data_IF_958699781076
#
_entry.id   IF_958699781076
#
_cell.length_a   1.000
_cell.length_b   1.000
_cell.length_c   1.000
_cell.angle_alpha   90.00
_cell.angle_beta   90.00
_cell.angle_gamma   90.00
#
_symmetry.space_group_name_H-M   'P 1'
#
loop_
_entity.id
_entity.type
_entity.pdbx_description
1 polymer ?
#
# COMPACT_ATOMS: atom_id res chain seq x y z
N UNK A 1 -18.09 9.88 -1.05
CA UNK A 1 -18.02 8.71 -0.27
C UNK A 1 -17.69 7.52 -1.32
N UNK A 2 -16.73 7.12 -1.29
CA UNK A 2 -15.89 6.50 -2.36
C UNK A 2 -16.49 6.19 -3.54
N UNK A 3 -16.53 7.85 -4.18
CA UNK A 3 -17.08 7.48 -5.29
C UNK A 3 -15.99 7.76 -6.54
N UNK A 4 -15.71 6.78 -6.35
CA UNK A 4 -14.76 6.47 -7.77
C UNK A 4 -16.48 6.25 -8.26
N UNK A 5 -16.39 6.51 -9.80
CA UNK A 5 -17.20 6.48 -10.51
C UNK A 5 -18.43 4.92 -10.54
N UNK A 6 -19.56 5.44 -9.77
CA UNK A 6 -20.29 4.34 -9.46
C UNK A 6 -20.41 3.59 -10.44
N UNK A 7 -19.80 2.38 -10.82
CA UNK A 7 -20.15 1.28 -11.15
C UNK A 7 -21.40 0.48 -10.56
N UNK A 8 -22.37 1.40 -9.88
CA UNK A 8 -23.54 0.95 -9.51
C UNK A 8 -24.40 0.56 -10.78
N UNK A 9 -24.66 0.57 -11.88
CA UNK A 9 -25.13 0.12 -13.28
C UNK A 9 -24.50 -0.75 -13.79
N UNK A 10 -23.25 -1.37 -12.95
CA UNK A 10 -22.18 -2.42 -13.71
C UNK A 10 -22.19 -3.09 -12.85
N UNK A 11 -22.94 -4.74 -13.34
CA UNK A 11 -22.80 -6.09 -12.60
C UNK A 11 -21.73 -6.47 -12.33
N UNK A 12 -20.65 -5.50 -11.39
CA UNK A 12 -19.34 -5.90 -11.10
C UNK A 12 -19.23 -6.67 -10.01
N UNK A 13 -20.61 -7.09 -8.85
CA UNK A 13 -19.98 -8.38 -7.88
C UNK A 13 -20.44 -9.40 -8.47
N UNK A 14 -19.57 -10.35 -7.79
CA UNK A 14 -19.14 -12.04 -8.57
C UNK A 14 -19.77 -12.50 -7.50
N UNK A 15 -20.67 -12.39 -6.82
CA UNK A 15 -21.11 -13.24 -6.13
C UNK A 15 -23.03 -13.08 -6.37
N UNK A 16 -22.90 -12.42 -7.23
CA UNK A 16 -24.50 -11.56 -7.71
C UNK A 16 -24.70 -12.92 -8.66
N UNK A 17 -25.78 -12.83 -9.29
CA UNK A 17 -26.72 -13.95 -10.34
C UNK A 17 -26.82 -13.19 -11.51
N UNK A 18 -26.20 -12.27 -11.74
CA UNK A 18 -26.67 -11.33 -13.03
C UNK A 18 -25.20 -10.82 -13.06
N UNK A 19 -24.07 -11.07 -12.91
CA UNK A 19 -22.57 -10.89 -12.35
C UNK A 19 -21.86 -10.77 -14.28
N UNK A 20 -21.69 -10.04 -14.82
CA UNK A 20 -20.69 -9.56 -15.66
C UNK A 20 -19.15 -9.46 -16.02
N UNK A 21 -18.72 -10.49 -16.04
CA UNK A 21 -17.29 -10.22 -16.55
C UNK A 21 -16.58 -9.11 -17.54
N UNK A 22 -17.61 -8.61 -18.52
CA UNK A 22 -17.62 -7.55 -19.55
C UNK A 22 -17.27 -6.07 -18.12
N UNK A 23 -18.60 -6.09 -17.59
CA UNK A 23 -18.98 -4.93 -16.62
C UNK A 23 -18.05 -4.78 -15.55
N UNK A 24 -17.33 -5.99 -15.29
CA UNK A 24 -16.01 -6.11 -14.21
C UNK A 24 -14.53 -5.22 -14.85
N UNK A 25 -14.14 -5.71 -16.18
CA UNK A 25 -13.46 -5.41 -17.09
C UNK A 25 -13.25 -3.62 -17.43
N UNK A 26 -15.04 -2.92 -17.62
CA UNK A 26 -14.95 -1.93 -18.44
C UNK A 26 -14.72 -1.04 -16.74
N UNK A 27 -15.26 -1.61 -15.71
CA UNK A 27 -14.92 -0.84 -13.99
C UNK A 27 -13.63 -0.66 -13.71
N UNK A 28 -12.40 -1.31 -14.57
CA UNK A 28 -11.17 -1.19 -14.19
C UNK A 28 -10.69 0.02 -15.12
N UNK A 29 -11.20 0.30 -16.21
CA UNK A 29 -11.36 1.41 -17.22
C UNK A 29 -11.71 2.50 -16.51
N UNK A 30 -12.78 2.90 -16.05
CA UNK A 30 -13.46 3.72 -15.43
C UNK A 30 -12.91 4.11 -13.89
N UNK A 31 -12.37 2.80 -13.11
CA UNK A 31 -11.91 3.18 -11.79
C UNK A 31 -10.37 4.04 -12.02
N UNK A 32 -9.36 3.71 -13.31
CA UNK A 32 -8.41 4.64 -13.36
C UNK A 32 -8.51 5.77 -14.36
N UNK A 33 -9.70 5.85 -14.76
CA UNK A 33 -10.19 7.15 -15.59
C UNK A 33 -10.09 8.45 -14.49
N UNK A 34 -10.95 7.57 -13.17
CA UNK A 34 -11.44 8.42 -11.73
C UNK A 34 -10.28 9.02 -11.49
N UNK A 35 -9.16 7.83 -11.45
CA UNK A 35 -7.69 8.61 -11.20
C UNK A 35 -6.94 9.39 -11.27
N UNK A 36 -6.99 9.35 -13.16
CA UNK A 36 -6.44 10.06 -13.63
C UNK A 36 -7.04 11.61 -13.62
N UNK A 37 -8.35 11.74 -12.94
CA UNK A 37 -8.98 13.28 -13.03
C UNK A 37 -8.15 13.95 -11.87
N UNK A 38 -7.59 12.84 -11.10
CA UNK A 38 -7.18 13.37 -9.31
C UNK A 38 -5.69 13.89 -9.77
N UNK A 39 -5.21 12.68 -10.45
CA UNK A 39 -3.33 12.99 -10.65
C UNK A 39 -3.79 14.08 -11.81
N UNK A 40 -4.74 14.94 -12.73
CA UNK A 40 -4.98 15.72 -13.57
C UNK A 40 -4.38 16.86 -12.88
N UNK A 41 -5.02 16.77 -11.20
CA UNK A 41 -5.37 17.71 -10.35
C UNK A 41 -4.26 18.10 -9.92
N UNK A 42 -3.52 17.22 -9.40
CA UNK A 42 -2.32 17.06 -8.61
C UNK A 42 -0.48 17.42 -9.44
N UNK A 43 -1.08 17.08 -10.78
CA UNK A 43 -0.09 17.44 -11.51
C UNK A 43 -0.09 18.66 -11.98
N UNK A 44 -1.54 19.50 -12.12
CA UNK A 44 -1.52 20.98 -12.09
C UNK A 44 -1.09 21.91 -11.38
N UNK A 45 -0.86 21.43 -9.98
CA UNK A 45 -0.46 21.89 -8.84
C UNK A 45 0.78 21.97 -8.75
N UNK A 46 1.23 21.37 -9.69
CA UNK A 46 2.89 20.90 -9.70
C UNK A 46 3.28 20.05 -8.66
N UNK A 47 2.89 19.05 -8.34
CA UNK A 47 2.82 17.93 -7.20
C UNK A 47 4.37 17.18 -8.05
N UNK A 48 5.63 17.00 -7.02
CA UNK A 48 6.59 15.55 -8.21
C UNK A 48 6.70 14.89 -7.94
N UNK A 49 5.88 14.08 -6.70
CA UNK A 49 5.00 12.77 -6.57
C UNK A 49 3.78 12.65 -5.88
N UNK A 50 2.94 11.52 -6.23
CA UNK A 50 1.72 11.28 -5.65
C UNK A 50 1.84 9.74 -5.60
N UNK A 51 0.74 9.80 -4.37
CA UNK A 51 0.97 8.05 -4.17
C UNK A 51 -0.67 7.80 -3.95
N UNK A 52 -1.15 6.86 -4.69
CA UNK A 52 -2.62 6.08 -4.76
C UNK A 52 -2.88 5.50 -3.76
N UNK A 53 -4.34 4.73 -3.39
CA UNK A 53 -4.33 3.55 -2.25
C UNK A 53 -4.49 2.36 -2.46
N UNK A 54 -4.30 1.66 -2.52
CA UNK A 54 -4.24 0.31 -2.25
C UNK A 54 -5.46 -0.15 -3.00
N UNK A 55 -5.22 -1.32 -4.02
CA UNK A 55 -6.25 -2.04 -4.87
C UNK A 55 -6.94 -0.59 -5.53
N UNK A 56 -6.67 0.14 -6.11
CA UNK A 56 -7.47 1.85 -6.09
C UNK A 56 -8.14 1.24 -7.41
N UNK A 57 -7.84 0.04 -8.22
CA UNK A 57 -8.80 -0.62 -9.10
C UNK A 57 -9.97 -1.41 -8.29
N UNK A 58 -10.06 -1.63 -7.42
CA UNK A 58 -11.06 -2.65 -6.46
C UNK A 58 -11.19 -3.72 -6.98
N UNK A 59 -10.31 -4.73 -7.52
CA UNK A 59 -10.19 -6.54 -7.29
C UNK A 59 -10.34 -7.20 -6.01
N UNK A 60 -10.33 -6.99 -5.09
CA UNK A 60 -9.99 -7.71 -3.96
C UNK A 60 -11.45 -8.34 -3.63
N UNK A 61 -12.59 -8.20 -3.79
CA UNK A 61 -13.99 -8.73 -3.75
C UNK A 61 -13.90 -9.87 -4.47
N UNK A 62 -13.02 -9.83 -6.05
CA UNK A 62 -12.88 -11.04 -7.29
C UNK A 62 -12.25 -11.82 -6.41
N UNK A 63 -11.14 -11.52 -6.07
CA UNK A 63 -9.78 -12.47 -5.06
C UNK A 63 -10.29 -13.46 -4.29
N UNK A 64 -11.68 -13.01 -3.80
CA UNK A 64 -12.61 -14.29 -2.74
C UNK A 64 -13.51 -15.05 -3.47
N UNK A 65 -13.67 -15.03 -4.70
CA UNK A 65 -14.98 -15.49 -5.38
C UNK A 65 -14.37 -16.95 -5.86
N UNK A 66 -14.97 -18.21 -4.85
CA UNK A 66 -14.36 -19.36 -4.98
C UNK A 66 -14.73 -20.64 -6.16
N UNK A 67 -15.90 -19.99 -6.79
CA UNK A 67 -16.56 -20.98 -7.94
C UNK A 67 -15.73 -20.98 -9.25
N UNK A 68 -14.83 -19.62 -9.69
CA UNK A 68 -14.22 -19.33 -10.36
C UNK A 68 -13.01 -18.31 -9.84
N UNK A 69 -11.37 -19.21 -9.87
CA UNK A 69 -10.76 -18.54 -9.52
C UNK A 69 -10.42 -17.63 -10.96
N UNK A 70 -10.85 -18.35 -11.97
CA UNK A 70 -10.00 -17.57 -13.30
C UNK A 70 -10.62 -16.47 -13.32
N UNK A 71 -11.95 -15.36 -12.66
CA UNK A 71 -12.05 -14.14 -12.60
C UNK A 71 -11.75 -13.03 -12.15
N UNK A 72 -10.70 -13.38 -10.93
CA UNK A 72 -9.86 -12.70 -10.40
C UNK A 72 -8.67 -12.30 -11.28
N UNK A 73 -8.10 -13.36 -12.25
CA UNK A 73 -7.11 -13.51 -12.86
C UNK A 73 -7.28 -12.79 -14.27
N UNK A 74 -8.35 -12.83 -14.76
CA UNK A 74 -8.49 -12.42 -15.86
C UNK A 74 -8.47 -10.77 -15.85
N UNK A 75 -8.93 -10.30 -14.59
CA UNK A 75 -9.25 -9.07 -14.14
C UNK A 75 -7.77 -8.63 -13.98
N UNK A 76 -7.09 -9.00 -13.39
CA UNK A 76 -5.69 -9.06 -13.14
C UNK A 76 -5.13 -8.80 -14.22
N UNK A 77 -5.23 -9.56 -15.37
CA UNK A 77 -4.57 -9.68 -16.74
C UNK A 77 -4.86 -7.99 -17.43
N UNK A 78 -6.04 -8.13 -17.06
CA UNK A 78 -6.83 -6.55 -17.91
C UNK A 78 -5.69 -5.82 -16.86
N UNK A 79 -5.53 -5.70 -16.10
CA UNK A 79 -5.08 -4.14 -15.52
C UNK A 79 -3.55 -3.99 -15.31
N UNK A 80 -2.71 -5.32 -15.64
CA UNK A 80 -1.63 -5.60 -15.65
C UNK A 80 -1.02 -4.72 -16.70
N UNK A 81 -1.29 -4.50 -17.83
CA UNK A 81 -1.26 -3.66 -18.89
C UNK A 81 -1.63 -2.21 -19.16
N UNK A 82 -2.93 -2.12 -18.53
CA UNK A 82 -3.69 -1.30 -18.86
C UNK A 82 -3.02 0.24 -17.95
N UNK A 83 -2.64 -0.31 -16.34
CA UNK A 83 -2.04 0.51 -15.23
C UNK A 83 -1.10 1.50 -15.98
N UNK A 84 0.06 0.31 -16.10
CA UNK A 84 1.69 0.91 -16.80
C UNK A 84 0.95 2.18 -17.93
N UNK A 85 0.14 1.63 -18.67
CA UNK A 85 0.14 2.57 -19.93
C UNK A 85 -0.35 3.98 -19.67
N UNK A 86 -1.75 3.82 -18.83
CA UNK A 86 -2.46 4.85 -18.58
C UNK A 86 -1.69 5.65 -18.02
N UNK A 87 -1.38 5.11 -16.42
CA UNK A 87 -0.36 6.39 -15.37
C UNK A 87 0.74 6.61 -15.80
N UNK A 88 1.26 5.75 -16.80
CA UNK A 88 2.73 6.37 -17.13
C UNK A 88 2.76 7.18 -18.32
N UNK A 89 1.96 7.29 -18.48
CA UNK A 89 1.58 8.64 -19.91
C UNK A 89 0.99 10.42 -18.76
N UNK A 90 -0.04 9.60 -17.62
CA UNK A 90 -0.03 11.17 -16.44
C UNK A 90 1.01 11.34 -16.23
N UNK A 91 2.28 10.41 -15.64
CA UNK A 91 3.26 10.53 -15.20
C UNK A 91 4.48 11.58 -16.09
N UNK A 92 4.85 11.30 -17.17
CA UNK A 92 5.05 12.01 -18.28
C UNK A 92 4.54 13.24 -18.47
N UNK A 93 3.14 13.27 -18.67
CA UNK A 93 2.75 14.49 -18.82
C UNK A 93 2.67 15.68 -17.78
N UNK A 94 2.80 15.44 -16.57
CA UNK A 94 2.92 16.63 -15.47
C UNK A 94 4.48 16.20 -15.44
N UNK A 95 5.05 15.42 -15.62
CA UNK A 95 6.57 15.10 -15.24
C UNK A 95 6.79 15.28 -13.78
N UNK A 96 5.95 13.79 -12.97
CA UNK A 96 6.18 13.78 -11.63
C UNK A 96 6.10 12.13 -11.91
N UNK A 97 6.08 11.54 -10.73
CA UNK A 97 6.47 10.03 -9.98
C UNK A 97 5.00 10.01 -9.59
N UNK A 98 4.72 8.50 -9.73
CA UNK A 98 3.17 8.27 -9.22
C UNK A 98 3.79 7.37 -8.93
N UNK A 99 3.03 6.72 -7.57
CA UNK A 99 2.88 5.34 -6.66
C UNK A 99 1.91 4.70 -6.77
N UNK A 100 1.33 3.56 -7.64
CA UNK A 100 0.04 3.21 -7.94
C UNK A 100 0.50 1.71 -7.19
N UNK A 101 -0.93 1.56 -6.52
CA UNK A 101 -1.20 0.08 -5.67
C UNK A 101 -2.10 -0.92 -6.43
N UNK A 102 -1.64 -1.89 -6.88
CA UNK A 102 -2.92 -3.14 -7.90
C UNK A 102 -2.68 -4.26 -7.81
N UNK A 103 -3.20 -5.15 -8.26
CA UNK A 103 -2.71 -6.70 -8.53
C UNK A 103 -2.29 -6.86 -9.95
N UNK A 104 -0.96 -7.67 -10.04
CA UNK A 104 -0.20 -7.27 -11.11
C UNK A 104 0.09 -8.31 -11.43
N UNK A 105 0.03 -9.09 -12.73
CA UNK A 105 0.36 -10.60 -12.93
C UNK A 105 1.95 -10.51 -13.65
N UNK A 106 2.94 -11.22 -13.32
CA UNK A 106 4.23 -11.86 -13.73
C UNK A 106 4.42 -12.83 -13.76
N UNK A 107 4.50 -13.28 -15.08
CA UNK A 107 4.20 -15.01 -15.25
C UNK A 107 3.27 -15.60 -14.86
N UNK A 108 3.18 -16.72 -14.48
CA UNK A 108 2.04 -17.23 -13.49
C UNK A 108 1.27 -16.81 -12.49
N UNK A 109 2.03 -15.61 -11.61
CA UNK A 109 2.13 -15.69 -10.23
C UNK A 109 0.96 -14.38 -10.98
N UNK A 110 0.13 -13.93 -9.38
CA UNK A 110 -0.48 -12.49 -8.99
C UNK A 110 0.61 -11.91 -7.96
N UNK A 111 0.78 -10.71 -7.83
CA UNK A 111 1.41 -9.83 -6.70
C UNK A 111 0.24 -8.49 -6.03
N UNK A 112 0.69 -8.55 -5.04
CA UNK A 112 -0.14 -7.20 -4.81
C UNK A 112 0.91 -6.13 -5.08
N UNK A 113 1.26 -5.46 -6.07
CA UNK A 113 2.38 -4.37 -6.33
C UNK A 113 2.21 -2.84 -5.96
N UNK A 114 3.28 -2.38 -5.44
CA UNK A 114 3.41 -0.84 -5.68
C UNK A 114 4.37 -0.25 -6.83
N UNK A 115 3.86 -0.11 -7.76
CA UNK A 115 4.41 0.35 -8.97
C UNK A 115 5.05 2.46 -9.11
N UNK A 116 6.09 2.72 -9.01
CA UNK A 116 6.66 3.90 -8.84
C UNK A 116 6.76 4.24 -10.53
N UNK A 117 6.22 5.00 -11.02
CA UNK A 117 6.19 5.47 -12.51
C UNK A 117 6.86 6.71 -12.34
N UNK A 118 8.15 6.89 -13.53
CA UNK A 118 8.91 8.32 -13.01
C UNK A 118 8.74 9.10 -14.11
N UNK A 119 9.07 10.36 -14.20
CA UNK A 119 9.33 11.68 -14.97
C UNK A 119 8.78 11.75 -16.36
N UNK A 120 9.37 10.37 -17.42
CA UNK A 120 9.30 10.39 -18.51
C UNK A 120 8.35 9.03 -18.88
N UNK A 121 7.19 8.47 -17.59
CA UNK A 121 6.24 7.74 -18.21
C UNK A 121 6.81 6.08 -17.79
N UNK A 122 8.29 6.19 -17.58
CA UNK A 122 8.99 4.67 -17.44
C UNK A 122 8.43 4.10 -15.91
N UNK A 123 8.66 2.59 -15.57
CA UNK A 123 8.38 1.84 -14.33
C UNK A 123 10.05 2.46 -13.95
N UNK A 124 10.02 3.30 -12.89
CA UNK A 124 11.45 3.21 -12.45
C UNK A 124 11.34 2.02 -11.14
N UNK A 125 10.63 1.49 -10.97
CA UNK A 125 10.87 0.42 -9.64
C UNK A 125 8.96 -0.26 -9.30
N UNK A 126 9.51 -1.48 -8.83
CA UNK A 126 7.94 -2.14 -8.67
C UNK A 126 8.20 -3.26 -7.43
N UNK A 127 7.92 -2.73 -6.11
CA UNK A 127 7.37 -3.59 -5.15
C UNK A 127 5.78 -4.48 -4.85
N UNK A 128 6.71 -5.69 -4.20
CA UNK A 128 5.30 -6.67 -4.42
C UNK A 128 5.58 -6.63 -2.39
N UNK A 129 4.35 -6.72 -1.78
CA UNK A 129 3.25 -6.64 -0.74
C UNK A 129 3.84 -7.98 0.30
N UNK A 130 4.82 -7.82 1.42
CA UNK A 130 5.62 -8.95 1.76
C UNK A 130 4.57 -9.81 3.10
N UNK A 131 3.99 -8.46 3.62
CA UNK A 131 3.24 -9.07 4.70
C UNK A 131 1.89 -9.05 4.48
N UNK A 132 1.58 -10.21 4.51
CA UNK A 132 0.12 -10.79 3.59
C UNK A 132 -1.48 -10.88 4.75
N UNK A 133 -1.98 -10.16 4.45
CA UNK A 133 -3.29 -10.96 5.46
C UNK A 133 -3.34 -12.37 4.76
N UNK A 134 -4.05 -13.45 5.70
CA UNK A 134 -3.74 -14.39 5.56
C UNK A 134 -5.47 -14.71 4.12
N UNK A 135 -6.08 -14.04 4.38
CA UNK A 135 -7.22 -13.78 2.96
C UNK A 135 -6.60 -13.37 1.62
N UNK A 136 -5.59 -12.61 1.49
CA UNK A 136 -4.56 -12.47 0.26
C UNK A 136 -3.88 -13.53 -0.73
N UNK A 137 -3.37 -14.69 0.28
CA UNK A 137 -2.75 -15.86 -0.14
C UNK A 137 -3.48 -17.02 -0.05
N UNK A 138 -4.47 -16.29 -0.71
CA UNK A 138 -5.25 -17.77 -1.18
C UNK A 138 -5.09 -17.70 -3.15
N UNK A 139 -4.69 -16.29 -3.74
CA UNK A 139 -4.65 -16.15 -4.96
C UNK A 139 -2.89 -15.49 -4.87
N UNK A 140 -2.32 -14.51 -4.18
CA UNK A 140 -1.32 -13.68 -4.28
C UNK A 140 -0.24 -14.19 -3.76
N UNK A 141 0.82 -14.09 -4.64
CA UNK A 141 2.16 -14.32 -4.00
C UNK A 141 2.87 -13.13 -3.01
N UNK A 142 3.27 -13.74 -1.81
CA UNK A 142 4.03 -12.56 -1.31
C UNK A 142 5.46 -11.86 -1.69
N UNK A 143 5.99 -10.50 -1.95
CA UNK A 143 7.08 -10.39 -1.89
C UNK A 143 8.13 -10.81 -1.35
N UNK A 144 9.37 -10.66 -1.10
CA UNK A 144 10.99 -10.92 -0.58
C UNK A 144 11.18 -9.80 0.03
N UNK A 145 11.62 -8.52 -0.50
CA UNK A 145 11.85 -7.56 -0.16
C UNK A 145 11.52 -6.41 0.16
N UNK A 146 12.61 -5.28 0.95
CA UNK A 146 11.68 -3.91 1.18
C UNK A 146 12.81 -2.79 0.36
N UNK A 147 12.62 -2.96 -0.80
CA UNK A 147 13.76 -2.37 -1.67
C UNK A 147 13.30 -0.40 -1.61
N UNK A 148 13.95 0.18 -2.02
CA UNK A 148 13.94 1.58 -2.20
C UNK A 148 14.89 1.75 -3.87
N UNK A 149 14.29 2.97 -4.18
CA UNK A 149 14.63 3.78 -5.73
C UNK A 149 15.12 4.70 -5.64
N UNK A 150 16.08 4.89 -6.46
CA UNK A 150 16.98 6.15 -6.38
C UNK A 150 15.92 6.78 -7.55
N UNK A 151 16.03 8.41 -7.28
CA UNK A 151 14.91 9.20 -8.00
C UNK A 151 15.83 10.41 -7.75
N UNK A 152 15.72 11.64 -8.70
CA UNK A 152 15.79 12.83 -9.08
C UNK A 152 15.15 13.99 -7.81
N UNK A 153 14.45 13.26 -7.19
CA UNK A 153 14.29 14.02 -5.83
C UNK A 153 14.47 13.23 -4.24
N UNK A 154 14.76 12.17 -4.83
CA UNK A 154 15.77 11.18 -3.52
C UNK A 154 15.22 10.22 -3.81
N UNK A 155 15.60 9.25 -2.82
CA UNK A 155 15.03 7.39 -2.67
C UNK A 155 13.69 7.70 -2.33
N UNK A 156 13.25 6.98 -2.74
CA UNK A 156 11.58 6.36 -2.98
C UNK A 156 11.23 5.09 -2.38
N UNK A 157 11.08 4.73 -0.74
CA UNK A 157 10.38 3.55 -0.64
C UNK A 157 9.36 3.09 -0.54
N UNK A 158 8.49 1.70 -0.62
CA UNK A 158 7.04 1.40 -0.77
C UNK A 158 6.54 0.54 0.43
N UNK A 159 5.56 0.68 0.61
CA UNK A 159 5.11 -0.72 1.63
C UNK A 159 3.51 -0.24 1.59
N UNK A 160 2.70 -1.38 1.74
CA UNK A 160 1.23 -1.93 1.22
C UNK A 160 0.82 -2.33 2.41
N UNK A 161 -0.14 -1.19 2.86
CA UNK A 161 -1.04 -1.55 3.98
C UNK A 161 -0.57 -2.38 5.06
N UNK A 162 -0.67 -3.45 5.11
CA UNK A 162 -0.48 -4.92 6.26
C UNK A 162 1.14 -4.34 6.49
N UNK A 163 1.96 -3.93 5.79
CA UNK A 163 3.61 -3.95 5.72
C UNK A 163 3.59 -2.93 7.10
N UNK A 164 2.80 -1.95 7.31
CA UNK A 164 2.46 -0.89 8.32
C UNK A 164 2.70 -1.67 9.91
N UNK A 165 2.46 -2.70 9.82
CA UNK A 165 1.90 -3.88 11.39
C UNK A 165 3.87 -3.88 11.70
N UNK A 166 4.48 -4.45 11.11
CA UNK A 166 5.65 -4.53 11.15
C UNK A 166 6.95 -3.46 11.14
N UNK A 167 7.51 -2.84 12.01
CA UNK A 167 8.30 -1.74 12.09
C UNK A 167 9.75 -2.37 11.60
N UNK A 168 9.93 -3.46 11.40
CA UNK A 168 10.93 -3.69 10.35
C UNK A 168 10.74 -3.85 8.83
N UNK A 169 9.35 -3.56 8.49
CA UNK A 169 9.47 -3.68 7.08
C UNK A 169 9.94 -2.06 6.35
N UNK A 170 9.24 -0.81 7.69
CA UNK A 170 10.05 0.11 7.52
C UNK A 170 11.58 0.60 7.56
N UNK A 171 12.06 -0.42 8.74
CA UNK A 171 13.27 0.14 9.13
C UNK A 171 13.96 -0.45 7.36
N UNK A 172 13.61 -1.70 7.15
CA UNK A 172 14.67 -2.40 6.24
C UNK A 172 14.34 -1.47 5.07
N UNK A 173 13.05 -1.33 4.38
CA UNK A 173 13.03 0.09 3.59
C UNK A 173 13.82 1.23 3.57
N UNK A 174 13.99 1.76 4.59
CA UNK A 174 14.93 2.95 4.96
C UNK A 174 16.38 2.81 4.82
N UNK A 175 16.34 1.60 5.58
CA UNK A 175 17.85 1.06 5.13
C UNK A 175 18.66 0.71 3.94
N UNK A 176 17.48 0.48 3.08
CA UNK A 176 18.05 0.50 1.82
C UNK A 176 18.18 1.37 0.56
N UNK A 177 17.57 2.62 1.75
CA UNK A 177 18.06 4.39 0.97
C UNK A 177 16.41 5.45 1.11
N UNK A 178 15.59 4.59 1.52
CA UNK A 178 14.47 5.10 1.42
C UNK A 178 14.37 6.49 2.64
N UNK A 179 14.12 7.61 1.70
CA UNK A 179 14.21 9.05 2.10
C UNK A 179 12.76 9.64 2.14
N UNK A 180 11.98 9.23 1.73
CA UNK A 180 10.26 8.86 1.99
C UNK A 180 9.82 7.48 2.02
N UNK A 181 8.75 7.15 2.42
CA UNK A 181 7.88 5.63 2.76
C UNK A 181 6.99 6.01 2.27
N UNK A 182 6.41 5.63 0.83
CA UNK A 182 4.89 5.45 -0.04
C UNK A 182 3.94 4.61 0.69
N UNK A 183 2.87 4.53 1.61
CA UNK A 183 1.97 3.54 2.09
C UNK A 183 0.84 3.51 1.38
N UNK A 184 0.75 3.05 0.21
CA UNK A 184 -1.22 2.46 -0.10
C UNK A 184 -1.78 1.87 1.01
N UNK A 185 -2.88 2.02 0.84
CA UNK A 185 -3.45 1.49 1.73
C UNK A 185 -4.89 1.23 1.68
N UNK A 186 -5.93 -0.02 2.08
CA UNK A 186 -7.33 -0.14 1.65
C UNK A 186 -7.48 -0.32 3.57
N UNK A 187 -6.86 0.24 4.49
CA UNK A 187 -7.03 0.40 5.71
C UNK A 187 -7.27 1.70 6.15
N UNK A 188 -7.75 2.00 6.84
CA UNK A 188 -7.45 3.43 7.87
C UNK A 188 -7.08 2.80 9.04
N UNK A 189 -5.51 3.22 8.91
CA UNK A 189 -4.74 3.18 10.40
C UNK A 189 -4.88 3.84 11.56
N UNK A 190 -4.59 4.00 12.66
CA UNK A 190 -4.92 4.96 13.43
C UNK A 190 -3.14 5.76 13.33
N UNK A 191 -3.94 7.21 13.78
CA UNK A 191 -2.49 8.07 13.36
C UNK A 191 -1.25 8.16 13.81
N UNK A 192 -1.06 7.15 14.91
CA UNK A 192 0.24 6.94 15.93
C UNK A 192 0.83 6.11 14.78
N UNK A 193 0.35 5.28 14.31
CA UNK A 193 1.26 4.50 13.14
C UNK A 193 2.02 5.00 12.49
N UNK A 194 1.62 5.92 11.77
CA UNK A 194 2.28 7.22 10.99
C UNK A 194 3.70 7.98 11.59
N UNK A 195 2.78 8.74 12.52
CA UNK A 195 4.18 9.06 13.71
C UNK A 195 5.27 8.13 13.60
N UNK A 196 4.69 7.13 14.19
CA UNK A 196 5.86 6.14 14.95
C UNK A 196 7.03 5.50 13.54
N UNK A 197 6.30 5.40 12.67
CA UNK A 197 7.13 4.82 11.15
C UNK A 197 7.73 5.82 10.85
N UNK A 198 7.24 7.38 10.67
CA UNK A 198 7.93 8.56 10.34
C UNK A 198 9.32 8.92 11.33
N UNK A 199 9.04 8.96 12.59
CA UNK A 199 9.98 9.06 13.50
C UNK A 199 10.95 8.19 13.79
N UNK A 200 10.68 6.86 13.83
CA UNK A 200 10.93 6.12 14.36
C UNK A 200 12.52 5.57 13.08
N UNK A 201 12.19 5.63 11.84
CA UNK A 201 12.93 5.75 10.79
C UNK A 201 13.55 7.09 10.08
N UNK A 202 13.36 8.02 10.38
CA UNK A 202 13.72 9.20 9.97
C UNK A 202 13.44 9.95 8.68
N UNK A 203 11.99 9.53 8.26
CA UNK A 203 11.93 9.60 7.04
C UNK A 203 9.94 10.23 6.91
N UNK A 204 10.21 11.10 6.07
CA UNK A 204 8.84 11.62 5.73
C UNK A 204 7.86 10.07 5.07
N UNK A 205 6.52 10.03 5.10
CA UNK A 205 5.83 8.75 5.64
C UNK A 205 4.69 9.51 5.19
N UNK A 206 3.97 8.64 4.34
CA UNK A 206 2.81 8.89 3.02
C UNK A 206 2.26 7.76 3.14
N UNK A 207 0.84 7.83 4.00
CA UNK A 207 -0.22 6.88 3.86
C UNK A 207 -1.26 7.18 3.09
N UNK A 208 -1.27 6.43 2.48
CA UNK A 208 -2.94 7.09 0.96
C UNK A 208 -3.90 6.05 1.36
N UNK A 209 -4.69 6.24 1.55
CA UNK A 209 -6.36 5.48 1.74
C UNK A 209 -7.63 6.16 1.39
N UNK A 210 -8.95 5.52 1.72
CA UNK A 210 -9.70 6.03 1.40
C UNK A 210 -10.66 6.94 2.47
N UNK A 211 -10.19 6.94 3.53
CA UNK A 211 -10.19 8.17 4.12
C UNK A 211 -8.80 8.41 5.26
N UNK A 212 -8.74 9.39 6.01
CA UNK A 212 -7.76 9.80 6.67
C UNK A 212 -6.16 9.93 6.18
N UNK A 213 -5.94 9.94 4.66
CA UNK A 213 -4.95 10.08 3.85
C UNK A 213 -4.07 10.94 4.78
N UNK A 214 -3.09 10.62 5.12
CA UNK A 214 -1.47 11.45 5.89
C UNK A 214 -0.20 11.41 5.18
N UNK A 215 0.22 12.89 5.72
CA UNK A 215 1.80 13.18 5.98
C UNK A 215 2.49 13.16 6.88
N UNK A 216 3.60 12.31 7.04
CA UNK A 216 3.94 12.80 8.46
C UNK A 216 5.41 13.08 8.16
N UNK A 217 5.85 14.08 9.03
CA UNK A 217 7.10 14.33 8.97
C UNK A 217 8.23 13.41 9.67
N UNK A 218 9.98 13.52 9.61
CA UNK A 218 10.39 12.63 10.34
C UNK A 218 10.77 13.18 12.15
N UNK A 219 10.01 14.24 12.49
CA UNK A 219 9.28 15.02 13.71
C UNK A 219 8.53 14.35 14.00
N UNK A 220 7.87 13.27 13.77
CA UNK A 220 6.45 12.90 14.15
C UNK A 220 5.26 13.64 14.09
N UNK A 221 5.33 14.69 13.02
CA UNK A 221 4.32 16.09 12.81
C UNK A 221 3.43 15.75 11.64
N UNK A 222 1.92 15.80 11.52
CA UNK A 222 1.51 15.63 10.36
C UNK A 222 1.53 16.34 9.85
N UNK A 223 2.16 16.93 8.77
CA UNK A 223 2.11 17.75 7.68
C UNK A 223 1.08 18.15 7.00
N UNK A 224 0.06 17.22 6.54
CA UNK A 224 -1.05 16.88 6.13
C UNK A 224 -2.18 16.02 6.59
N UNK A 225 -3.14 16.19 6.34
CA UNK A 225 -4.33 15.17 6.33
C UNK A 225 -6.02 15.36 5.68
N UNK A 226 -6.52 14.59 5.09
CA UNK A 226 -7.30 14.26 4.24
C UNK A 226 -8.79 14.26 5.12
N UNK A 227 -8.71 14.08 6.22
CA UNK A 227 -9.67 14.13 7.13
C UNK A 227 -10.89 12.80 6.67
N UNK A 228 -12.07 13.20 6.56
CA UNK A 228 -13.02 12.17 6.48
C UNK A 228 -13.86 12.27 4.71
N UNK A 229 -12.69 13.09 3.46
CA UNK A 229 -13.15 14.13 2.89
C UNK A 229 -13.38 13.00 1.71
N UNK A 230 -13.81 12.58 0.87
CA UNK A 230 -13.65 11.65 0.06
C UNK A 230 -14.48 11.90 -1.46
N UNK A 231 -13.95 11.99 -2.98
CA UNK A 231 -12.44 12.31 -2.97
C UNK A 231 -11.85 13.35 -2.33
N UNK A 232 -10.50 13.26 -1.55
CA UNK A 232 -9.56 14.25 -0.74
C UNK A 232 -8.02 14.20 -1.51
N UNK A 233 -7.37 15.29 -1.86
CA UNK A 233 -6.23 15.54 -1.83
C UNK A 233 -5.06 15.96 -1.01
N UNK A 234 -4.41 15.33 -0.17
CA UNK A 234 -3.76 15.75 1.44
C UNK A 234 -2.45 16.23 0.32
N UNK A 235 -1.61 16.98 0.11
CA UNK A 235 -0.48 17.72 0.31
C UNK A 235 0.47 18.25 0.66
N UNK A 236 1.71 18.14 1.20
CA UNK A 236 2.75 19.02 1.39
C UNK A 236 4.14 19.27 1.10
N UNK A 237 4.82 20.83 0.87
CA UNK A 237 6.01 20.80 0.71
C UNK A 237 7.05 20.15 1.62
N UNK A 238 7.80 19.23 1.38
CA UNK A 238 9.11 18.31 1.95
C UNK A 238 9.75 18.65 1.32
N UNK A 239 11.26 18.57 1.85
CA UNK A 239 12.62 18.33 1.54
C UNK A 239 13.21 17.13 2.06
N UNK A 240 13.36 15.94 0.96
CA UNK A 240 14.41 14.63 1.13
C UNK A 240 15.48 14.94 1.44
N UNK A 241 16.43 15.99 0.76
CA UNK A 241 17.85 16.32 1.09
C UNK A 241 18.10 16.90 1.68
N UNK A 242 17.48 17.26 2.53
CA UNK A 242 17.71 18.42 3.72
C UNK A 242 18.05 17.18 5.13
N UNK A 243 19.06 17.38 5.95
CA UNK A 243 19.43 17.18 7.15
C UNK A 243 18.08 17.74 7.98
N UNK A 244 17.74 16.37 8.52
CA UNK A 244 16.63 16.72 9.44
C UNK A 244 17.43 16.19 11.41
N UNK A 245 17.53 17.99 11.55
CA UNK A 245 17.39 18.28 12.82
C UNK A 245 16.66 17.69 13.60
N UNK A 246 16.60 16.43 13.96
CA UNK A 246 15.68 15.91 15.06
C UNK A 246 16.47 16.10 16.51
N UNK A 247 15.91 16.45 16.91
CA UNK A 247 16.30 16.62 18.70
C UNK A 247 17.34 17.23 19.02
N UNK A 248 17.33 18.66 20.04
CA UNK A 248 18.15 19.27 20.56
C UNK A 248 18.95 18.45 21.53
N UNK A 249 19.35 17.46 21.15
CA UNK A 249 20.45 16.64 21.67
C UNK A 249 21.63 16.77 21.38
N UNK A 250 22.04 18.47 22.08
CA UNK A 250 23.72 18.58 21.91
C UNK A 250 24.63 17.78 21.93
N UNK A 251 24.27 17.26 23.46
CA UNK A 251 25.65 16.10 23.29
C UNK A 251 25.91 15.07 22.29
N UNK A 252 24.79 14.32 21.78
CA UNK A 252 25.19 13.45 20.81
C UNK A 252 25.74 14.16 19.42
N UNK A 253 25.33 15.26 19.13
CA UNK A 253 26.40 15.85 18.54
C UNK A 253 27.88 16.44 18.77
N UNK A 254 27.70 16.94 19.69
CA UNK A 254 29.44 17.55 20.59
C UNK A 254 30.02 16.16 20.55
N UNK A 255 29.73 14.89 20.83
CA UNK A 255 30.32 13.62 20.57
C UNK A 255 30.66 13.07 19.08
N UNK A 256 29.47 13.18 18.27
CA UNK A 256 29.92 12.70 17.03
C UNK A 256 30.41 13.51 15.77
N UNK A 257 30.54 15.04 16.10
CA UNK A 257 30.14 15.69 15.24
C UNK A 257 29.16 15.55 13.97
N UNK A 258 28.04 14.95 14.19
CA UNK A 258 27.01 14.68 13.03
C UNK A 258 25.80 15.10 13.22
N UNK A 259 24.69 16.31 12.57
CA UNK A 259 23.96 17.00 12.55
C UNK A 259 23.11 16.09 12.39
N UNK A 260 23.17 15.52 11.08
CA UNK A 260 22.01 14.06 10.33
C UNK A 260 21.65 13.50 11.64
N UNK A 261 20.29 13.70 11.94
CA UNK A 261 19.70 12.00 13.14
C UNK A 261 19.70 10.95 12.55
N UNK A 262 19.35 10.84 10.84
CA UNK A 262 19.23 10.06 10.60
C UNK A 262 20.66 9.03 10.42
N UNK A 263 21.58 9.95 9.90
CA UNK A 263 23.15 9.46 10.00
C UNK A 263 23.83 8.71 11.04
N UNK A 264 23.31 9.91 12.54
CA UNK A 264 23.53 9.04 13.74
C UNK A 264 22.76 7.79 13.69
N UNK A 265 21.39 7.64 13.68
CA UNK A 265 20.69 6.39 13.96
C UNK A 265 21.15 5.39 13.27
N UNK A 266 21.97 5.49 12.02
CA UNK A 266 22.46 4.39 11.05
C UNK A 266 23.41 4.03 11.19
N UNK A 267 24.92 4.81 11.93
CA UNK A 267 25.85 4.50 12.46
C UNK A 267 25.85 3.72 13.67
N UNK A 268 24.70 4.30 14.72
CA UNK A 268 25.21 3.79 15.55
C UNK A 268 24.24 2.42 16.37
N UNK A 269 23.61 1.65 15.28
CA UNK A 269 22.99 0.30 14.97
C UNK A 269 23.77 -0.49 15.93
N UNK A 270 23.56 -1.60 16.46
CA UNK A 270 24.03 -2.41 16.61
C UNK A 270 23.43 -3.90 16.36
N UNK A 271 23.83 -3.87 14.80
CA UNK A 271 23.55 -5.35 13.98
C UNK A 271 23.75 -6.84 14.88
N UNK A 272 24.48 -6.43 15.41
CA UNK A 272 25.08 -8.15 16.22
C UNK A 272 23.94 -8.02 17.37
N UNK A 273 23.43 -7.37 17.93
CA UNK A 273 22.34 -7.32 19.26
C UNK A 273 21.01 -7.78 18.28
N UNK A 274 20.70 -7.47 17.14
CA UNK A 274 19.34 -8.10 16.22
C UNK A 274 18.98 -9.42 15.91
N UNK A 275 20.11 -10.24 16.30
CA UNK A 275 19.72 -11.50 15.88
C UNK A 275 18.34 -12.29 16.31
N UNK A 276 17.91 -11.99 17.33
CA UNK A 276 16.53 -12.35 17.72
C UNK A 276 15.23 -11.79 17.02
N UNK A 277 15.51 -10.73 15.79
CA UNK A 277 14.58 -10.60 14.69
C UNK A 277 14.53 -11.13 13.10
N UNK A 278 15.43 -12.44 13.32
CA UNK A 278 15.58 -12.97 12.01
C UNK A 278 15.76 -14.45 12.72
N UNK A 279 15.33 -14.76 13.77
CA UNK A 279 15.28 -16.08 14.34
C UNK A 279 13.70 -16.63 14.08
N UNK A 280 13.85 -17.72 12.91
CA UNK A 280 12.25 -18.41 13.27
C UNK A 280 11.07 -18.25 13.79
N UNK A 281 11.63 -18.81 15.09
CA UNK A 281 10.81 -19.31 16.40
C UNK A 281 11.91 -18.48 17.81
N UNK A 282 11.42 -16.78 17.82
CA UNK A 282 12.32 -16.15 18.90
C UNK A 282 11.57 -16.63 20.39
N UNK A 283 12.27 -16.24 21.80
CA UNK A 283 11.91 -17.18 22.84
C UNK A 283 10.41 -16.65 23.70
N UNK A 284 9.96 -15.27 22.71
CA UNK A 284 8.83 -15.03 23.20
C UNK A 284 7.09 -15.90 22.41
N UNK A 285 7.52 -16.57 21.22
CA UNK A 285 6.81 -17.79 20.22
C UNK A 285 6.59 -18.81 21.48
N UNK A 286 7.12 -19.05 22.46
CA UNK A 286 6.53 -19.98 23.31
C UNK A 286 6.02 -20.08 24.28
N UNK A 287 5.76 -18.57 24.35
CA UNK A 287 4.40 -18.37 25.50
C UNK A 287 3.09 -18.53 25.04
N UNK A 288 2.51 -18.71 23.42
CA UNK A 288 1.95 -18.65 22.84
C UNK A 288 1.54 -20.15 22.46
N UNK A 289 0.28 -20.91 22.08
CA UNK A 289 -0.28 -21.85 22.23
C UNK A 289 0.63 -22.06 21.06
N UNK A 290 0.91 -23.14 20.38
CA UNK A 290 1.21 -23.49 18.71
C UNK A 290 0.44 -23.79 18.30
N UNK A 291 -0.21 -23.13 16.78
CA UNK A 291 -1.38 -23.03 16.00
C UNK A 291 -0.91 -21.66 15.26
N UNK A 292 -3.03 -21.77 15.47
CA UNK A 292 -2.88 -20.45 14.51
C UNK A 292 -2.63 -19.42 13.33
N UNK A 293 -2.14 -20.35 12.42
CA UNK A 293 -1.69 -19.97 11.03
C UNK A 293 -1.83 -21.39 10.59
N UNK A 294 -2.70 -21.99 10.69
CA UNK A 294 -3.74 -23.14 9.39
C UNK A 294 -3.55 -22.55 7.87
N UNK A 295 -2.80 -21.70 7.38
CA UNK A 295 -3.18 -22.16 5.84
C UNK A 295 -3.49 -23.59 5.41
N UNK A 296 -4.30 -23.92 6.08
CA UNK A 296 -4.59 -25.35 5.71
C UNK A 296 -5.55 -24.94 4.41
N UNK A 297 -5.56 -25.72 3.01
CA UNK A 297 -6.93 -25.66 2.33
C UNK A 297 -7.76 -25.30 2.44
N UNK A 298 -8.21 -26.24 3.52
CA UNK A 298 -9.59 -26.81 3.69
C UNK A 298 -9.95 -25.47 4.61
N UNK A 299 -9.05 -25.06 5.97
CA UNK A 299 -10.08 -24.02 6.81
C UNK A 299 -9.79 -22.80 5.57
N UNK A 300 -9.38 -22.81 5.01
CA UNK A 300 -9.17 -21.49 3.80
C UNK A 300 -10.39 -21.06 2.80
N UNK A 301 -10.99 -22.27 2.44
CA UNK A 301 -11.99 -22.67 1.95
C UNK A 301 -13.37 -22.41 2.60
N UNK A 302 -13.31 -22.61 3.86
CA UNK A 302 -14.66 -22.98 4.53
C UNK A 302 -14.72 -21.31 5.02
N UNK A 303 -13.86 -20.85 5.64
CA UNK A 303 -13.37 -19.20 5.72
C UNK A 303 -14.23 -18.71 4.93
N UNK A 304 -13.45 -18.60 3.00
CA UNK A 304 -14.35 -18.26 2.05
C UNK A 304 -16.28 -18.63 1.74
N UNK A 305 -16.09 -19.57 2.01
CA UNK A 305 -17.58 -20.41 2.25
C UNK A 305 -18.63 -19.61 2.50
N UNK A 306 -18.29 -19.20 3.62
CA UNK A 306 -18.89 -18.66 5.23
C UNK A 306 -18.74 -16.74 4.62
N UNK A 307 -17.83 -16.62 3.82
CA UNK A 307 -17.83 -14.48 3.05
C UNK A 307 -19.01 -14.81 1.84
N UNK A 308 -18.65 -15.64 0.90
CA UNK A 308 -19.67 -15.52 -0.20
C UNK A 308 -21.02 -15.63 0.43
N UNK A 309 -21.91 -16.36 1.61
CA UNK A 309 -22.85 -16.63 1.53
C UNK A 309 -23.30 -15.54 2.71
N UNK A 310 -22.23 -14.74 2.77
CA UNK A 310 -22.51 -13.43 3.64
C UNK A 310 -22.41 -12.54 3.14
N UNK A 311 -22.08 -12.72 1.66
CA UNK A 311 -22.54 -11.90 0.30
C UNK A 311 -23.35 -11.63 -0.28
N UNK A 312 -23.92 -12.98 -0.32
CA UNK A 312 -25.39 -13.69 -1.26
C UNK A 312 -26.37 -13.52 -0.34
N UNK A 313 -26.09 -13.12 0.93
CA UNK A 313 -27.35 -12.73 1.64
C UNK A 313 -27.30 -10.91 2.13
N UNK A 314 -26.00 -10.38 1.80
CA UNK A 314 -26.40 -8.68 2.02
C UNK A 314 -27.17 -8.32 0.71
N UNK A 315 -26.64 -8.74 -0.63
CA UNK A 315 -26.89 -9.17 -1.76
C UNK A 315 -28.71 -9.01 -1.71
N UNK A 316 -29.33 -10.02 -1.45
CA UNK A 316 -30.94 -10.27 -1.05
C UNK A 316 -31.24 -9.31 0.26
N UNK A 317 -30.36 -8.50 1.08
CA UNK A 317 -30.74 -7.17 1.75
C UNK A 317 -31.21 -8.28 3.12
N UNK A 318 -30.48 -9.26 3.57
CA UNK A 318 -30.78 -10.13 4.93
C UNK A 318 -29.51 -9.70 5.60
N UNK A 319 -30.67 -9.39 6.85
CA UNK A 319 -29.33 -9.28 8.01
C UNK A 319 -28.07 -9.99 8.21
N UNK A 320 -26.87 -9.66 8.75
CA UNK A 320 -26.05 -10.60 8.47
C UNK A 320 -25.20 -10.32 10.29
N UNK A 321 -24.56 -11.52 10.79
CA UNK A 321 -23.94 -11.05 12.26
C UNK A 321 -22.88 -10.55 11.85
N UNK A 322 -22.53 -10.10 11.14
CA UNK A 322 -21.44 -8.90 10.99
C UNK A 322 -21.07 -8.16 9.36
N UNK A 323 -20.82 -6.89 9.59
CA UNK A 323 -20.92 -6.21 8.20
C UNK A 323 -19.49 -5.71 7.88
N UNK A 324 -18.39 -6.94 6.75
CA UNK A 324 -17.60 -6.63 6.18
C UNK A 324 -18.04 -5.54 5.44
N UNK A 325 -17.50 -4.45 5.49
CA UNK A 325 -17.58 -2.80 4.51
C UNK A 325 -15.84 -3.49 4.28
N UNK A 326 -15.60 -3.29 3.03
CA UNK A 326 -14.75 -2.92 2.07
C UNK A 326 -14.54 -1.91 2.10
#
# INVERSE_FOLDING_TARGET
SNRVPSCESLRTNPFGEDFSMEDLLRSIELRISWYEELLDRAGREGCDLVVLTEDFTRLSLCMTFLDDRSVFRTAVERQTSLVPERLGAVAKKYSMFIVACYYALEGDRIYNVADLFGRRGELVGRYRKVHMPQYELWQVTPGDSFPAFETDIGWVGMLICYDQMWPEAAACCTMNGAQVICHPSAAVLPEYYMRARAKDNQVHYISSTWQNSMIASPKAEILADAGKEDPAIAWADVDLKGATLADEFFYEYLYSSIRDHKERHLKFRRPEAYRVLTEPRPPLADQYPPGGVANAPEAIEEVYRKHKEIQQKLLRGEEVPYHWRW
#
